data_IF_449663785897
#
_entry.id   IF_449663785897
#
_cell.length_a   1.000
_cell.length_b   1.000
_cell.length_c   1.000
_cell.angle_alpha   90.00
_cell.angle_beta   90.00
_cell.angle_gamma   90.00
#
_symmetry.space_group_name_H-M   'P 1'
#
loop_
_entity.id
_entity.type
_entity.pdbx_description
1 polymer ?
#
# COMPACT_ATOMS: atom_id res chain seq x y z
N UNK A 1 47.43 -0.57 -65.30
CA UNK A 1 46.85 0.50 -64.62
C UNK A 1 45.64 -0.39 -64.27
N UNK A 2 45.01 -1.03 -62.93
CA UNK A 2 44.33 -1.73 -62.95
C UNK A 2 43.31 -0.72 -61.36
N UNK A 3 42.22 -0.28 -61.89
CA UNK A 3 41.50 0.76 -60.49
C UNK A 3 40.81 -0.48 -59.79
N UNK A 4 40.99 0.00 -58.81
CA UNK A 4 39.95 -0.11 -57.86
C UNK A 4 39.26 -1.67 -57.55
N UNK A 5 40.04 -2.44 -56.27
CA UNK A 5 39.47 -3.30 -55.72
C UNK A 5 39.20 -2.74 -54.24
N UNK A 6 39.07 -1.48 -53.80
CA UNK A 6 38.82 -1.23 -52.58
C UNK A 6 37.11 -0.63 -52.59
N UNK A 7 36.17 -0.76 -53.49
CA UNK A 7 35.19 -0.18 -53.04
C UNK A 7 34.45 -1.26 -53.09
N UNK A 8 34.48 -2.80 -53.25
CA UNK A 8 33.98 -4.12 -52.80
C UNK A 8 33.87 -4.27 -51.34
N UNK A 9 35.01 -4.17 -50.94
CA UNK A 9 35.72 -4.59 -49.65
C UNK A 9 35.16 -3.83 -48.37
N UNK A 10 34.67 -2.25 -48.66
CA UNK A 10 33.86 -2.43 -47.48
C UNK A 10 32.34 -1.80 -47.67
N UNK A 11 31.96 -2.39 -49.09
CA UNK A 11 29.95 -2.64 -48.83
C UNK A 11 30.14 -3.94 -48.24
N UNK A 12 31.08 -4.67 -48.55
CA UNK A 12 31.13 -6.23 -47.32
C UNK A 12 31.27 -6.17 -46.08
N UNK A 13 32.22 -5.21 -45.79
CA UNK A 13 32.43 -4.94 -43.92
C UNK A 13 31.07 -4.22 -44.11
N UNK A 14 30.55 -3.16 -43.78
CA UNK A 14 29.23 -2.29 -43.74
C UNK A 14 28.31 -3.22 -44.04
N UNK A 15 28.37 -4.23 -44.76
CA UNK A 15 26.79 -5.43 -45.02
C UNK A 15 27.00 -6.16 -43.31
N UNK A 16 28.57 -6.66 -43.26
CA UNK A 16 28.25 -7.30 -42.01
C UNK A 16 28.11 -6.42 -40.60
N UNK A 17 28.48 -5.39 -40.82
CA UNK A 17 28.22 -4.15 -39.52
C UNK A 17 26.46 -3.97 -39.45
N UNK A 18 25.60 -4.24 -40.46
CA UNK A 18 24.67 -3.76 -40.69
C UNK A 18 23.86 -5.32 -39.82
N UNK A 19 23.91 -6.09 -40.40
CA UNK A 19 23.94 -7.45 -40.25
C UNK A 19 24.05 -7.85 -38.75
N UNK A 20 25.03 -7.19 -38.09
CA UNK A 20 25.15 -7.38 -36.78
C UNK A 20 24.25 -6.66 -35.90
N UNK A 21 24.21 -5.54 -36.15
CA UNK A 21 22.67 -4.68 -35.57
C UNK A 21 21.50 -5.33 -35.73
N UNK A 22 21.25 -5.82 -36.89
CA UNK A 22 19.97 -6.30 -37.13
C UNK A 22 19.69 -7.32 -36.32
N UNK A 23 20.90 -8.52 -36.06
CA UNK A 23 20.85 -9.50 -35.35
C UNK A 23 20.74 -9.58 -33.37
N UNK A 24 21.16 -7.97 -33.32
CA UNK A 24 21.59 -7.39 -32.07
C UNK A 24 19.98 -6.98 -31.77
N UNK A 25 19.41 -6.14 -32.33
CA UNK A 25 18.01 -5.63 -32.42
C UNK A 25 16.83 -6.89 -32.60
N UNK A 26 17.07 -7.94 -32.75
CA UNK A 26 15.89 -8.47 -33.22
C UNK A 26 16.41 -9.49 -31.49
N UNK A 27 17.53 -9.67 -31.16
CA UNK A 27 17.56 -10.55 -29.84
C UNK A 27 17.37 -9.54 -28.71
N UNK A 28 17.58 -8.65 -28.43
CA UNK A 28 16.91 -7.77 -27.76
C UNK A 28 15.28 -7.45 -28.00
N UNK A 29 14.80 -7.09 -28.93
CA UNK A 29 13.38 -7.24 -29.04
C UNK A 29 12.53 -8.86 -28.64
N UNK A 30 13.51 -9.96 -28.89
CA UNK A 30 12.70 -10.51 -28.24
C UNK A 30 12.98 -10.86 -26.45
N UNK A 31 14.38 -10.81 -25.82
CA UNK A 31 14.40 -10.60 -24.91
C UNK A 31 13.60 -9.47 -23.87
N UNK A 32 13.04 -8.21 -24.67
CA UNK A 32 12.02 -7.54 -24.04
C UNK A 32 11.15 -7.49 -23.94
N UNK A 33 10.31 -8.59 -24.69
CA UNK A 33 9.32 -9.48 -25.36
C UNK A 33 8.88 -10.61 -24.05
N UNK A 34 10.08 -11.54 -23.62
CA UNK A 34 10.41 -12.33 -22.62
C UNK A 34 10.14 -11.31 -21.17
N UNK A 35 10.52 -10.25 -20.94
CA UNK A 35 10.46 -9.79 -19.84
C UNK A 35 9.28 -9.17 -19.64
N UNK A 36 8.69 -8.42 -20.59
CA UNK A 36 7.38 -8.11 -20.52
C UNK A 36 6.21 -9.22 -20.48
N UNK A 37 6.48 -10.18 -20.97
CA UNK A 37 5.91 -11.61 -21.08
C UNK A 37 5.59 -11.84 -19.32
N UNK A 38 6.49 -12.12 -18.45
CA UNK A 38 7.40 -12.11 -17.05
C UNK A 38 6.73 -11.07 -16.37
N UNK A 39 6.85 -9.94 -16.53
CA UNK A 39 5.62 -8.75 -16.22
C UNK A 39 4.19 -9.02 -16.20
N UNK A 40 3.71 -9.50 -17.38
CA UNK A 40 2.30 -9.76 -17.50
C UNK A 40 1.25 -10.99 -16.77
N UNK A 41 3.02 -12.32 -16.34
CA UNK A 41 2.71 -13.43 -16.34
C UNK A 41 2.73 -12.85 -14.33
N UNK A 42 3.02 -12.10 -13.58
CA UNK A 42 3.38 -11.83 -12.09
C UNK A 42 3.14 -10.60 -11.84
N UNK A 43 2.95 -9.26 -12.61
CA UNK A 43 1.84 -8.33 -12.05
C UNK A 43 0.30 -8.75 -12.47
N UNK A 44 -0.64 -8.57 -12.09
CA UNK A 44 -2.27 -8.80 -12.61
C UNK A 44 -2.42 -7.70 -13.23
N UNK A 45 -2.52 -7.20 -14.43
CA UNK A 45 -2.99 -6.45 -14.73
C UNK A 45 -4.46 -6.08 -14.56
N UNK A 46 -4.76 -5.61 -13.24
CA UNK A 46 -5.92 -5.35 -12.67
C UNK A 46 -5.86 -3.90 -13.35
N UNK A 47 -4.96 -2.91 -14.00
CA UNK A 47 -5.35 -1.46 -13.51
C UNK A 47 -6.30 -1.26 -14.35
N UNK A 48 -6.71 -1.77 -15.36
CA UNK A 48 -7.75 -1.58 -16.94
C UNK A 48 -8.53 -2.48 -16.98
N UNK A 49 -8.89 -3.29 -16.68
CA UNK A 49 -10.29 -4.11 -17.27
C UNK A 49 -11.44 -4.01 -16.25
N UNK A 50 -12.31 -3.57 -16.57
CA UNK A 50 -13.32 -3.29 -15.89
C UNK A 50 -14.01 -5.06 -16.03
N UNK A 51 -14.18 -5.59 -14.58
CA UNK A 51 -13.86 -6.72 -14.08
C UNK A 51 -15.85 -7.16 -14.01
N UNK A 52 -16.49 -7.70 -14.95
CA UNK A 52 -17.68 -8.06 -15.25
C UNK A 52 -17.60 -9.52 -15.13
N UNK A 53 -17.60 -10.07 -13.78
CA UNK A 53 -17.98 -11.91 -13.11
C UNK A 53 -19.47 -11.32 -13.04
N UNK A 54 -19.94 -12.43 -14.21
CA UNK A 54 -21.19 -13.50 -13.98
C UNK A 54 -20.40 -14.37 -13.56
N UNK A 55 -20.62 -15.07 -11.95
CA UNK A 55 -20.17 -16.54 -11.98
C UNK A 55 -19.85 -16.64 -10.45
N UNK A 56 -20.78 -17.92 -9.98
CA UNK A 56 -21.01 -18.39 -8.47
C UNK A 56 -20.34 -18.53 -7.48
N UNK A 57 -18.32 -18.20 -7.93
CA UNK A 57 -17.53 -19.37 -7.35
C UNK A 57 -16.16 -18.13 -7.14
N UNK A 58 -16.77 -16.73 -6.79
CA UNK A 58 -15.61 -15.85 -6.86
C UNK A 58 -15.49 -15.17 -5.19
N UNK A 59 -15.71 -16.01 -4.29
CA UNK A 59 -15.88 -15.53 -2.91
C UNK A 59 -14.15 -15.21 -2.39
N UNK A 60 -13.69 -15.89 -2.81
CA UNK A 60 -11.92 -16.43 -1.44
C UNK A 60 -11.31 -15.00 -1.96
N UNK A 61 -11.61 -14.89 -3.64
CA UNK A 61 -10.63 -13.52 -3.72
C UNK A 61 -10.78 -12.17 -3.27
N UNK A 62 -12.28 -12.21 -2.74
CA UNK A 62 -13.18 -10.54 -2.58
C UNK A 62 -12.46 -9.87 -1.19
N UNK A 63 -12.02 -11.20 -0.41
CA UNK A 63 -11.22 -10.62 0.98
C UNK A 63 -9.99 -9.55 1.04
N UNK A 64 -9.54 -9.49 -0.19
CA UNK A 64 -8.01 -8.78 -0.39
C UNK A 64 -7.98 -8.08 -0.85
N UNK A 65 -9.17 -7.11 -1.95
CA UNK A 65 -9.65 -6.05 -2.63
C UNK A 65 -10.59 -5.01 -1.77
N UNK A 66 -10.29 -4.77 -0.67
CA UNK A 66 -10.63 -3.82 0.24
C UNK A 66 -11.08 -2.90 -0.59
N UNK A 67 -12.93 -2.62 -0.91
CA UNK A 67 -13.92 -2.46 -2.38
C UNK A 67 -13.50 -0.54 -1.71
N UNK A 68 -13.36 -0.14 -3.38
CA UNK A 68 -12.97 1.54 -2.94
C UNK A 68 -14.40 2.04 -2.93
N UNK A 69 -15.44 1.48 -3.26
CA UNK A 69 -16.83 1.77 -3.16
C UNK A 69 -16.83 1.53 -1.61
N UNK A 70 -16.49 1.19 -0.48
CA UNK A 70 -16.40 0.53 1.09
C UNK A 70 -15.51 2.13 1.05
N UNK A 71 -14.13 1.99 1.00
CA UNK A 71 -13.64 3.40 1.17
C UNK A 71 -14.14 4.81 0.79
N UNK A 72 -14.98 5.18 0.09
CA UNK A 72 -15.60 6.38 -0.64
C UNK A 72 -17.09 6.29 0.34
N UNK A 73 -17.67 5.14 0.51
CA UNK A 73 -18.97 5.24 1.40
C UNK A 73 -18.24 5.38 2.99
N UNK A 74 -17.33 4.84 3.53
CA UNK A 74 -16.82 5.20 4.63
C UNK A 74 -15.94 6.92 5.12
N UNK A 75 -15.67 7.40 3.89
CA UNK A 75 -14.84 9.09 3.44
C UNK A 75 -16.66 9.73 3.94
N UNK A 76 -17.50 9.14 3.08
CA UNK A 76 -18.78 10.04 2.81
C UNK A 76 -19.27 10.29 4.17
N UNK A 77 -19.14 8.78 4.75
CA UNK A 77 -19.84 8.98 6.08
C UNK A 77 -19.04 9.72 7.78
N UNK A 78 -17.71 9.15 7.45
CA UNK A 78 -17.32 10.25 8.14
C UNK A 78 -16.98 11.54 7.86
N UNK A 79 -17.26 11.96 7.08
CA UNK A 79 -17.66 13.82 6.41
C UNK A 79 -18.78 14.34 6.71
N UNK A 80 -19.82 13.03 7.29
CA UNK A 80 -21.10 13.71 7.80
C UNK A 80 -21.33 14.53 9.23
N UNK A 81 -21.50 15.64 9.20
CA UNK A 81 -21.68 16.55 10.98
C UNK A 81 -22.47 15.37 11.63
N UNK A 82 -23.61 14.54 11.21
CA UNK A 82 -24.21 13.55 11.97
C UNK A 82 -23.62 12.80 13.09
N UNK A 83 -22.81 12.36 12.08
CA UNK A 83 -22.11 10.73 12.13
C UNK A 83 -20.33 11.50 13.30
N UNK A 84 -19.73 12.89 12.95
CA UNK A 84 -18.93 13.41 13.91
C UNK A 84 -19.08 13.44 14.91
N UNK A 85 -20.78 13.96 15.48
CA UNK A 85 -21.19 14.42 16.57
C UNK A 85 -21.29 13.14 17.06
N UNK A 86 -22.10 12.21 16.57
CA UNK A 86 -22.17 10.93 17.32
C UNK A 86 -20.63 9.80 18.08
N UNK A 87 -19.99 10.38 16.69
CA UNK A 87 -18.36 9.40 17.34
C UNK A 87 -17.65 10.17 18.10
N UNK A 88 -17.83 11.58 18.51
CA UNK A 88 -17.40 11.97 19.55
C UNK A 88 -17.74 12.10 20.90
N UNK A 89 -19.05 12.12 20.96
CA UNK A 89 -20.20 11.46 22.11
C UNK A 89 -19.19 10.16 22.49
N UNK A 90 -19.78 9.07 22.02
CA UNK A 90 -18.92 7.88 21.62
C UNK A 90 -17.75 8.08 22.52
N UNK A 91 -16.73 8.47 21.75
CA UNK A 91 -15.30 8.90 22.38
C UNK A 91 -15.11 9.35 23.60
N UNK A 92 -16.34 10.00 23.68
CA UNK A 92 -15.64 10.95 25.49
C UNK A 92 -16.83 9.69 26.76
N UNK A 93 -17.59 9.34 25.87
CA UNK A 93 -18.56 8.07 27.18
C UNK A 93 -17.02 7.10 26.80
N UNK A 94 -16.62 6.67 26.48
CA UNK A 94 -15.38 5.55 26.27
C UNK A 94 -14.70 6.26 27.12
N UNK A 95 -14.28 7.09 26.92
CA UNK A 95 -13.10 8.03 27.98
C UNK A 95 -13.84 8.12 29.65
N UNK A 96 -15.02 8.43 29.72
CA UNK A 96 -15.39 9.13 30.98
C UNK A 96 -14.77 8.03 32.06
N UNK A 97 -15.26 6.81 31.03
CA UNK A 97 -14.99 5.31 32.11
C UNK A 97 -13.60 5.16 33.22
N UNK A 98 -12.37 5.65 31.88
CA UNK A 98 -11.00 6.05 32.64
C UNK A 98 -10.57 6.51 33.79
N UNK A 99 -9.93 6.33 34.57
CA UNK A 99 -8.90 7.30 35.44
C UNK A 99 -8.49 8.43 34.57
N UNK A 100 -8.13 9.59 35.27
CA UNK A 100 -7.37 11.09 35.11
C UNK A 100 -5.81 10.23 33.83
N UNK A 101 -5.28 9.25 34.71
CA UNK A 101 -3.94 8.84 34.23
C UNK A 101 -3.98 7.86 32.89
N UNK A 102 -5.35 6.91 32.89
CA UNK A 102 -5.52 6.34 31.64
C UNK A 102 -5.65 7.33 30.68
N UNK A 103 -6.54 8.50 30.93
CA UNK A 103 -7.05 9.36 29.68
C UNK A 103 -6.22 9.79 29.24
N UNK A 104 -4.86 10.37 29.93
CA UNK A 104 -3.79 10.99 29.25
C UNK A 104 -2.98 9.91 28.29
N UNK A 105 -2.80 8.72 28.77
CA UNK A 105 -2.13 7.85 28.57
C UNK A 105 -2.92 7.74 27.33
N UNK A 106 -3.99 7.05 26.91
CA UNK A 106 -4.24 6.63 25.86
C UNK A 106 -4.90 8.15 25.00
N UNK A 107 -5.26 9.20 25.48
CA UNK A 107 -4.88 10.48 24.05
C UNK A 107 -3.70 10.74 23.79
N UNK A 108 -2.60 10.81 24.57
CA UNK A 108 -1.55 10.94 24.34
C UNK A 108 -0.96 9.80 23.07
N UNK A 109 -1.04 8.18 23.34
CA UNK A 109 -0.61 7.66 22.25
C UNK A 109 -1.45 6.96 21.60
N UNK A 110 -2.56 6.89 21.56
CA UNK A 110 -4.02 6.27 20.64
C UNK A 110 -4.65 7.40 19.82
N UNK A 111 -4.97 8.59 20.05
CA UNK A 111 -5.68 9.26 19.98
C UNK A 111 -4.78 10.68 19.26
N UNK A 112 -3.33 11.03 19.39
CA UNK A 112 -2.46 11.82 19.21
C UNK A 112 -1.32 10.87 18.50
N UNK A 113 -1.23 9.68 18.44
CA UNK A 113 -0.15 9.00 17.86
C UNK A 113 1.04 8.60 18.55
N UNK A 114 1.45 9.58 19.43
CA UNK A 114 3.00 9.60 20.04
C UNK A 114 3.16 7.89 20.40
N UNK A 115 4.55 7.97 19.99
CA UNK A 115 5.16 6.51 21.29
C UNK A 115 5.07 6.63 22.80
N UNK A 116 4.88 5.67 23.37
CA UNK A 116 5.01 5.14 24.68
C UNK A 116 6.36 5.85 25.17
N UNK A 117 7.59 6.08 24.31
CA UNK A 117 8.57 6.64 25.20
C UNK A 117 8.47 8.33 24.99
N UNK A 118 7.98 8.74 24.00
CA UNK A 118 7.67 10.38 23.70
C UNK A 118 6.28 10.71 24.88
N UNK A 119 5.59 9.69 25.01
CA UNK A 119 4.22 9.92 26.01
C UNK A 119 4.82 9.47 27.79
N UNK A 120 6.03 8.63 27.66
CA UNK A 120 6.76 8.61 29.14
C UNK A 120 7.46 9.76 29.65
N UNK A 121 8.06 10.66 28.61
CA UNK A 121 8.80 11.83 28.43
C UNK A 121 7.71 12.96 29.00
N UNK A 122 6.73 13.04 28.20
CA UNK A 122 5.66 13.85 28.45
C UNK A 122 5.03 13.87 29.74
N UNK A 123 4.82 12.87 30.08
CA UNK A 123 3.51 12.74 31.64
C UNK A 123 4.73 12.52 32.74
N UNK A 124 5.95 12.68 32.59
CA UNK A 124 7.09 12.18 33.74
C UNK A 124 6.62 11.11 34.23
N UNK A 125 6.87 9.65 33.54
CA UNK A 125 6.67 8.99 34.06
C UNK A 125 7.27 7.28 33.37
N UNK A 126 7.62 6.35 33.72
CA UNK A 126 8.49 5.72 32.79
C UNK A 126 7.26 4.75 31.71
N UNK A 127 8.56 4.57 30.66
CA UNK A 127 7.92 3.89 29.58
C UNK A 127 7.18 2.14 29.88
N UNK A 128 8.05 1.70 30.81
CA UNK A 128 6.99 0.35 31.15
C UNK A 128 5.63 0.74 31.97
N UNK A 129 5.35 2.41 32.76
CA UNK A 129 4.17 2.50 33.07
C UNK A 129 3.49 3.06 32.37
N UNK A 130 4.18 3.48 31.52
CA UNK A 130 3.11 3.66 29.81
C UNK A 130 2.39 2.65 29.54
N UNK A 131 3.30 1.68 29.19
CA UNK A 131 2.55 0.74 28.71
C UNK A 131 1.43 -0.27 29.34
N UNK A 132 2.05 -0.47 31.08
CA UNK A 132 0.31 -0.98 31.44
C UNK A 132 -0.54 -0.04 31.68
N UNK A 133 -0.10 1.01 32.05
CA UNK A 133 -1.55 2.16 32.27
C UNK A 133 -2.31 1.50 30.99
N UNK A 134 -1.77 1.79 29.47
CA UNK A 134 -2.43 1.84 28.36
C UNK A 134 -3.13 0.61 28.20
N UNK A 135 -2.39 -0.44 28.48
CA UNK A 135 -3.27 -2.13 28.61
C UNK A 135 -4.18 -2.15 29.46
N UNK A 136 -4.06 -1.39 30.80
CA UNK A 136 -4.89 -1.40 31.67
C UNK A 136 -6.37 -1.13 31.28
N UNK A 137 -6.26 0.20 30.74
CA UNK A 137 -7.39 1.31 30.30
C UNK A 137 -7.80 0.60 28.47
N UNK A 138 -7.30 -0.07 27.83
CA UNK A 138 -7.91 -1.21 26.66
C UNK A 138 -8.40 -2.16 27.21
N UNK A 139 -8.10 -2.95 28.21
CA UNK A 139 -8.27 -3.74 28.71
C UNK A 139 -10.17 -3.50 29.29
N UNK A 140 -9.98 -2.56 30.20
CA UNK A 140 -11.17 -1.58 31.14
C UNK A 140 -12.40 -1.42 29.81
N UNK A 141 -12.04 -0.65 28.70
CA UNK A 141 -12.96 -0.40 27.51
C UNK A 141 -13.38 -1.68 26.45
N UNK A 142 -12.65 -2.47 26.59
CA UNK A 142 -13.02 -4.12 26.13
C UNK A 142 -13.81 -4.47 27.00
N UNK A 143 -13.94 -4.89 28.20
CA UNK A 143 -15.23 -5.43 29.02
C UNK A 143 -16.00 -4.66 29.39
N UNK A 144 -16.38 -3.54 28.68
CA UNK A 144 -17.91 -2.44 28.85
C UNK A 144 -18.51 -2.91 27.50
N UNK A 145 -17.20 -3.22 26.23
CA UNK A 145 -17.74 -3.00 24.40
C UNK A 145 -17.30 -3.81 24.13
N UNK A 146 -16.98 -5.11 24.61
CA UNK A 146 -17.12 -6.42 24.05
C UNK A 146 -19.00 -7.32 24.07
#
# INVERSE_FOLDING_TARGET
MFPDNKIGSRNLEEAKIVTWFEVGLHREAIRLYKKHQRLLEHEILILNQPISFKGEDGAEILDTLQNTDEMLNKMAISNDPAYRVESSVFVQEMLSILTLQQKRVIRSTVLEGRTEFETAKRLGISQPAVHRTKERALNQLRKQYS
#
